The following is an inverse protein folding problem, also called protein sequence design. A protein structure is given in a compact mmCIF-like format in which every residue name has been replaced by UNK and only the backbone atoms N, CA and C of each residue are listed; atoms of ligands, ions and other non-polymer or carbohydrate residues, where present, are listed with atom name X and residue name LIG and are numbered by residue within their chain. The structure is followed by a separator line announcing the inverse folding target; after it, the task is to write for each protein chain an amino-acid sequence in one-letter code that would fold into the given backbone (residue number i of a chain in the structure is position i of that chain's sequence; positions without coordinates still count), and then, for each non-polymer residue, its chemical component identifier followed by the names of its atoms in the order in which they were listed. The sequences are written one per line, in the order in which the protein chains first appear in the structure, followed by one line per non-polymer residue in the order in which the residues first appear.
data_IF_953665034616
#
_entry.id   IF_953665034616
#
_cell.length_a   1.000
_cell.length_b   1.000
_cell.length_c   1.000
_cell.angle_alpha   90.00
_cell.angle_beta   90.00
_cell.angle_gamma   90.00
#
_symmetry.space_group_name_H-M   'P 1'
#
loop_
_entity.id
_entity.type
_entity.pdbx_description
1 polymer ?
#
# COMPACT_ATOMS: atom_id res chain seq x y z
N UNK A 1 -0.92 21.89 18.61
CA UNK A 1 0.28 20.91 18.40
C UNK A 1 -0.21 19.52 17.68
N UNK A 2 -1.50 19.21 18.22
CA UNK A 2 -2.24 17.33 17.83
C UNK A 2 -2.86 17.57 15.99
N UNK A 3 -3.11 18.76 16.19
CA UNK A 3 -4.08 18.59 14.60
C UNK A 3 -2.92 18.84 13.20
N UNK A 4 -1.33 18.87 13.73
CA UNK A 4 -0.58 19.59 11.83
C UNK A 4 -0.16 17.87 12.62
N UNK A 5 -0.15 16.80 13.50
CA UNK A 5 0.62 16.04 13.43
C UNK A 5 -0.63 15.01 13.04
N UNK A 6 -1.68 15.00 13.32
CA UNK A 6 -2.64 14.20 12.64
C UNK A 6 -3.08 14.78 10.93
N UNK A 7 -2.50 15.68 10.79
CA UNK A 7 -2.25 15.63 9.40
C UNK A 7 -1.19 15.16 8.67
N UNK A 8 -0.09 15.42 8.89
CA UNK A 8 1.12 14.60 8.44
C UNK A 8 0.74 13.17 8.60
N UNK A 9 0.14 12.69 9.58
CA UNK A 9 -0.01 11.01 9.62
C UNK A 9 -0.72 10.86 8.62
N UNK A 10 -2.02 11.29 8.03
CA UNK A 10 -2.69 11.59 7.22
C UNK A 10 -2.25 11.37 5.80
N UNK A 11 -1.07 12.65 5.81
CA UNK A 11 -0.70 12.28 4.28
C UNK A 11 0.38 11.25 4.04
N UNK A 12 1.18 10.63 5.31
CA UNK A 12 1.99 9.73 4.69
C UNK A 12 1.17 8.50 5.13
N UNK A 13 0.35 7.81 5.38
CA UNK A 13 -0.89 7.31 5.15
C UNK A 13 -1.52 7.11 3.60
N UNK A 14 -1.81 7.98 2.55
CA UNK A 14 -2.06 8.29 1.53
C UNK A 14 -1.07 7.91 1.05
N UNK A 15 0.28 8.41 1.21
CA UNK A 15 1.49 8.55 0.61
C UNK A 15 1.30 6.53 0.31
N UNK A 16 1.45 6.13 0.91
CA UNK A 16 1.59 4.59 1.46
C UNK A 16 0.73 4.21 0.31
N UNK A 17 -0.06 4.72 0.41
CA UNK A 17 -1.66 4.03 -0.20
C UNK A 17 -1.23 3.96 -1.67
N UNK A 18 -0.70 5.53 -2.27
CA UNK A 18 -0.47 5.96 -3.82
C UNK A 18 0.91 5.17 -3.95
N UNK A 19 1.92 4.87 -3.16
CA UNK A 19 3.24 4.44 -3.55
C UNK A 19 2.54 2.92 -4.04
N UNK A 20 2.01 2.31 -3.07
CA UNK A 20 1.57 0.76 -3.48
C UNK A 20 0.92 0.62 -4.83
N UNK A 21 0.18 1.70 -4.94
CA UNK A 21 -0.20 1.51 -6.41
C UNK A 21 0.20 2.40 -7.81
N UNK A 22 1.35 2.71 -7.27
CA UNK A 22 2.41 3.05 -8.18
C UNK A 22 3.34 1.97 -8.59
N UNK A 23 3.74 1.40 -7.83
CA UNK A 23 4.25 -0.52 -7.47
C UNK A 23 3.93 -1.49 -8.49
N UNK A 24 2.10 -1.23 -8.32
CA UNK A 24 1.30 -2.41 -9.15
C UNK A 24 1.32 -1.78 -10.34
N UNK A 25 0.75 -0.17 -10.60
CA UNK A 25 1.15 -0.08 -12.24
C UNK A 25 2.38 0.03 -12.63
N UNK A 26 3.21 -0.42 -12.14
CA UNK A 26 4.64 0.11 -12.63
C UNK A 26 5.21 -1.72 -13.44
N UNK A 27 4.89 -2.77 -12.48
CA UNK A 27 4.80 -4.05 -12.57
C UNK A 27 4.77 -4.16 -14.23
N UNK A 28 4.02 -3.16 -14.80
CA UNK A 28 4.04 -3.37 -16.01
C UNK A 28 4.93 -2.99 -17.50
N UNK A 29 5.63 -2.07 -16.67
CA UNK A 29 6.64 -1.10 -17.69
C UNK A 29 8.07 -1.18 -17.38
N UNK A 30 7.92 -1.89 -16.34
CA UNK A 30 10.03 -1.83 -15.21
C UNK A 30 10.33 -3.13 -15.76
N UNK A 31 11.36 -3.58 -16.28
CA UNK A 31 12.82 -4.16 -16.08
C UNK A 31 13.19 -3.41 -14.80
N UNK A 32 12.18 -3.73 -13.81
CA UNK A 32 13.18 -2.79 -12.15
C UNK A 32 14.28 -3.24 -11.75
N UNK A 33 15.71 -3.05 -11.99
CA UNK A 33 16.51 -2.80 -11.19
C UNK A 33 15.97 -2.45 -9.97
N UNK A 34 16.20 -3.52 -9.16
CA UNK A 34 15.70 -3.30 -7.68
C UNK A 34 14.02 -2.77 -7.34
N UNK A 35 13.25 -3.53 -7.11
CA UNK A 35 11.97 -2.76 -6.81
C UNK A 35 12.02 -2.61 -4.89
N UNK A 36 12.11 -1.74 -4.33
CA UNK A 36 12.26 -1.76 -3.30
C UNK A 36 11.39 -2.62 -2.40
N UNK A 37 11.70 -3.33 -1.76
CA UNK A 37 11.30 -4.51 -0.96
C UNK A 37 10.03 -4.24 -0.43
N UNK A 38 9.07 -4.99 -0.62
CA UNK A 38 7.53 -4.82 -0.14
C UNK A 38 7.77 -4.18 1.49
N UNK A 39 7.91 -5.08 1.85
CA UNK A 39 8.87 -5.07 3.41
C UNK A 39 9.08 -3.98 4.03
N UNK A 40 9.76 -2.92 2.84
CA UNK A 40 10.45 -1.27 2.95
C UNK A 40 9.38 -0.55 3.15
N UNK A 41 8.30 -0.83 2.23
CA UNK A 41 7.27 -0.13 1.98
C UNK A 41 6.66 0.95 3.21
N UNK A 42 6.91 0.51 4.34
CA UNK A 42 6.60 1.42 5.99
C UNK A 42 8.01 1.38 6.52
N UNK A 43 9.26 1.77 6.26
CA UNK A 43 10.31 1.55 6.56
C UNK A 43 10.25 2.90 7.36
N UNK A 44 9.51 4.18 7.53
CA UNK A 44 9.73 5.43 7.84
C UNK A 44 9.22 5.80 6.76
N UNK A 45 9.59 7.40 6.90
CA UNK A 45 9.43 8.37 5.77
C UNK A 45 10.11 8.04 4.79
N UNK A 46 11.45 7.81 4.97
CA UNK A 46 12.39 7.40 3.93
C UNK A 46 11.97 5.96 3.21
N UNK A 47 11.08 5.11 3.50
CA UNK A 47 10.07 4.11 2.64
C UNK A 47 9.44 4.75 1.75
N UNK A 48 8.41 5.79 2.64
CA UNK A 48 7.39 6.32 1.40
C UNK A 48 7.36 7.84 1.25
N UNK A 49 8.79 7.65 0.57
CA UNK A 49 9.10 9.33 -0.02
C UNK A 49 8.93 9.32 -1.00
N UNK A 50 9.05 7.92 -2.41
CA UNK A 50 8.05 7.79 -3.63
C UNK A 50 6.48 8.32 -3.30
N UNK A 51 6.32 7.50 -2.45
CA UNK A 51 4.59 7.81 -2.32
C UNK A 51 4.11 9.72 -2.28
N UNK A 52 4.89 10.13 -0.94
CA UNK A 52 4.74 11.57 -0.94
C UNK A 52 5.16 12.19 -2.22
N UNK A 53 6.02 11.77 -3.09
CA UNK A 53 5.75 12.96 -4.21
C UNK A 53 5.04 12.64 -5.25
N UNK A 54 4.95 11.16 -5.35
CA UNK A 54 3.54 11.31 -6.44
C UNK A 54 1.93 11.51 -5.87
N UNK A 55 1.86 11.41 -4.32
CA UNK A 55 0.91 12.07 -4.01
C UNK A 55 0.73 14.05 -3.43
N UNK A 56 2.07 14.69 -4.04
CA UNK A 56 2.41 15.64 -3.96
C UNK A 56 1.97 16.14 -5.40
N UNK A 57 2.26 15.36 -6.61
CA UNK A 57 2.15 15.54 -7.38
C UNK A 57 0.48 14.97 -8.27
N UNK A 58 -0.22 14.42 -7.68
CA UNK A 58 -1.67 14.36 -7.74
C UNK A 58 -2.42 15.39 -6.92
N UNK A 59 -2.25 15.41 -6.11
CA UNK A 59 -2.83 16.58 -4.83
C UNK A 59 -2.33 17.95 -4.95
N UNK A 60 -1.30 18.14 -5.64
CA UNK A 60 -1.13 19.82 -5.82
C UNK A 60 -1.11 20.16 -7.15
N UNK A 61 -0.47 19.29 -8.25
CA UNK A 61 -0.50 19.40 -9.71
C UNK A 61 -1.78 18.98 -10.36
N UNK A 62 -2.53 18.40 -9.39
CA UNK A 62 -3.77 17.95 -10.43
C UNK A 62 -3.25 16.94 -11.38
N UNK A 63 -2.66 16.55 -11.49
CA UNK A 63 -2.01 15.59 -12.74
C UNK A 63 -2.91 13.95 -12.79
N UNK A 64 -3.90 14.19 -12.39
CA UNK A 64 -4.45 13.13 -12.91
C UNK A 64 -4.81 12.08 -14.48
N UNK A 65 -4.42 12.62 -14.93
CA UNK A 65 -4.28 12.28 -16.62
C UNK A 65 -3.01 11.61 -16.89
N UNK A 66 -1.65 12.50 -16.27
CA UNK A 66 -0.57 11.69 -16.28
C UNK A 66 -0.83 9.89 -15.54
N UNK A 67 -1.46 9.96 -14.86
CA UNK A 67 -0.96 9.03 -13.80
C UNK A 67 -2.40 7.68 -13.76
N UNK A 68 -3.68 7.61 -14.69
CA UNK A 68 -4.64 7.04 -14.81
C UNK A 68 -4.74 5.71 -14.25
N UNK A 69 -3.81 4.84 -14.44
CA UNK A 69 -3.41 3.51 -14.00
C UNK A 69 -3.20 3.77 -12.32
N UNK A 70 -2.29 4.44 -11.76
CA UNK A 70 -2.05 4.41 -10.55
C UNK A 70 -3.50 5.39 -9.46
N UNK A 71 -4.20 6.04 -10.01
CA UNK A 71 -5.26 6.59 -9.83
C UNK A 71 -6.56 5.78 -9.40
N UNK A 72 -6.35 4.42 -10.88
CA UNK A 72 -7.66 3.39 -10.91
C UNK A 72 -7.10 2.38 -9.43
N UNK A 73 -5.82 2.24 -9.31
CA UNK A 73 -5.25 1.40 -8.37
C UNK A 73 -5.63 1.90 -7.50
N UNK A 74 -5.39 2.96 -6.72
CA UNK A 74 -5.67 3.57 -5.25
C UNK A 74 -7.63 3.89 -4.99
N UNK A 75 -7.76 4.12 -6.56
CA UNK A 75 -9.73 4.00 -6.00
C UNK A 75 -10.00 2.30 -5.78
N UNK A 76 -9.37 1.56 -6.07
CA UNK A 76 -9.85 0.22 -6.14
C UNK A 76 -9.34 -0.63 -4.86
N UNK A 77 -8.07 -0.04 -3.98
CA UNK A 77 -7.65 -0.46 -2.89
C UNK A 77 -8.12 0.34 -1.76
N UNK A 78 -8.74 1.36 -1.71
CA UNK A 78 -9.79 2.41 -0.99
C UNK A 78 -11.38 1.65 -1.33
N UNK A 79 -11.61 0.79 -2.40
CA UNK A 79 -13.03 0.50 -2.00
C UNK A 79 -12.95 -0.95 -1.42
N UNK A 80 -11.69 -1.79 -1.48
CA UNK A 80 -11.91 -2.77 -0.89
C UNK A 80 -11.16 -2.65 0.78
N UNK A 81 -10.91 -1.83 1.22
CA UNK A 81 -11.13 -1.06 2.36
C UNK A 81 -12.22 -1.17 3.15
N UNK A 82 -13.06 -0.30 2.29
CA UNK A 82 -14.54 -0.10 2.81
C UNK A 82 -15.09 -1.63 2.59
N UNK A 83 -14.87 -2.24 1.94
CA UNK A 83 -15.23 -3.76 2.22
C UNK A 83 -14.88 -4.39 3.28
N UNK A 84 -13.95 -4.17 3.57
CA UNK A 84 -12.93 -4.66 4.60
C UNK A 84 -13.93 -4.63 5.94
N UNK A 85 -13.63 -3.39 5.84
CA UNK A 85 -14.51 -2.49 7.27
C UNK A 85 -15.77 -3.08 7.72
N UNK A 86 -16.49 -3.97 6.86
CA UNK A 86 -17.70 -4.23 6.93
C UNK A 86 -17.63 -6.05 7.53
N UNK A 87 -16.22 -6.21 7.43
CA UNK A 87 -15.95 -7.64 7.72
C UNK A 87 -14.91 -8.24 9.50
N UNK A 88 -15.28 -7.84 10.49
CA UNK A 88 -14.59 -7.63 11.44
C UNK A 88 -13.62 -8.63 11.67
N UNK A 89 -14.06 -9.78 11.24
CA UNK A 89 -13.56 -11.36 11.12
C UNK A 89 -12.66 -11.21 10.28
N UNK A 90 -12.09 -10.88 9.16
CA UNK A 90 -11.43 -10.83 8.49
C UNK A 90 -10.37 -9.76 8.68
N UNK A 91 -10.64 -8.57 9.12
CA UNK A 91 -9.98 -7.45 9.51
C UNK A 91 -8.98 -7.84 10.44
N UNK A 92 -9.71 -8.53 11.63
CA UNK A 92 -8.64 -9.42 12.75
C UNK A 92 -7.96 -10.66 12.30
N UNK A 93 -8.23 -11.20 11.36
CA UNK A 93 -7.27 -12.14 11.05
C UNK A 93 -6.11 -11.35 10.03
N UNK A 94 -6.47 -10.50 9.04
CA UNK A 94 -5.28 -9.28 8.63
C UNK A 94 -4.29 -9.00 9.83
N UNK A 95 -4.68 -8.45 11.02
CA UNK A 95 -4.29 -7.96 12.07
C UNK A 95 -3.35 -8.89 12.65
N UNK A 96 -3.94 -10.70 12.92
CA UNK A 96 -2.99 -11.62 13.80
C UNK A 96 -1.99 -12.28 12.79
N UNK A 97 -2.71 -12.37 11.33
CA UNK A 97 -1.40 -12.93 10.46
C UNK A 97 -0.14 -11.85 10.09
N UNK A 98 -0.64 -10.05 10.29
CA UNK A 98 0.72 -9.45 9.65
C UNK A 98 1.37 -9.58 11.39
N UNK A 99 0.83 -9.72 12.66
CA UNK A 99 1.33 -9.80 13.53
C UNK A 99 2.79 -11.09 13.83
N UNK A 100 1.83 -12.23 13.28
CA UNK A 100 2.99 -13.15 13.71
C UNK A 100 4.16 -13.72 12.44
N UNK A 101 3.99 -12.62 10.93
CA UNK A 101 4.78 -12.13 10.31
C UNK A 101 5.95 -11.47 10.71
N UNK A 102 4.99 -10.46 11.24
CA UNK A 102 6.25 -9.50 12.23
C UNK A 102 7.04 -10.41 13.22
N UNK A 103 6.46 -11.13 13.81
CA UNK A 103 7.35 -12.23 15.05
C UNK A 103 8.39 -12.88 14.36
N UNK A 104 7.59 -13.72 13.12
CA UNK A 104 8.78 -14.60 12.81
C UNK A 104 10.16 -13.90 11.59
N UNK A 105 9.83 -12.40 11.64
CA UNK A 105 11.20 -11.63 11.03
C UNK A 105 11.45 -11.18 12.27
N UNK A 106 11.60 -10.97 13.44
CA UNK A 106 12.13 -10.22 14.71
C UNK A 106 12.71 -11.76 15.35
N UNK A 107 12.21 -12.76 15.57
CA UNK A 107 12.34 -13.81 16.32
C UNK A 107 12.85 -15.30 15.50
N UNK A 108 14.07 -14.64 15.04
CA UNK A 108 14.45 -15.90 14.11
C UNK A 108 15.15 -16.72 15.21
N UNK A 109 15.62 -17.82 15.66
CA UNK A 109 16.40 -18.37 16.99
C UNK A 109 17.71 -18.78 16.34
N UNK A 110 17.97 -18.69 14.94
CA UNK A 110 19.05 -19.35 14.84
C UNK A 110 19.49 -18.30 13.88
N UNK A 111 19.54 -16.78 14.48
CA UNK A 111 20.27 -15.54 13.81
C UNK A 111 20.45 -15.19 12.72
N UNK A 112 19.97 -15.92 11.59
CA UNK A 112 19.90 -15.97 10.23
C UNK A 112 19.23 -15.15 9.51
N UNK A 113 19.29 -13.76 8.92
CA UNK A 113 18.10 -13.11 8.46
C UNK A 113 16.63 -13.75 7.42
N UNK A 114 15.69 -14.01 7.48
CA UNK A 114 14.56 -14.37 7.09
C UNK A 114 15.11 -13.51 5.32
N UNK A 115 14.72 -14.36 4.54
CA UNK A 115 15.09 -13.71 3.32
C UNK A 115 13.65 -13.13 3.25
N UNK A 116 13.37 -12.12 2.39
CA UNK A 116 12.42 -11.36 1.66
C UNK A 116 11.87 -11.91 1.22
N UNK A 117 11.92 -12.87 0.32
CA UNK A 117 11.09 -13.64 -0.47
C UNK A 117 10.13 -14.56 0.64
N UNK A 118 10.77 -15.01 1.36
CA UNK A 118 9.82 -15.81 2.49
C UNK A 118 8.02 -14.75 2.66
N UNK A 119 9.17 -13.85 3.57
CA UNK A 119 8.12 -12.72 3.66
C UNK A 119 7.29 -12.46 3.06
N UNK A 120 7.16 -12.30 1.98
CA UNK A 120 6.62 -12.16 0.80
C UNK A 120 5.50 -12.87 0.39
N UNK A 121 6.00 -13.87 0.16
CA UNK A 121 5.27 -15.08 0.16
C UNK A 121 4.49 -16.02 1.33
N UNK A 122 4.22 -15.16 2.95
CA UNK A 122 3.79 -15.19 3.69
C UNK A 122 2.35 -13.91 3.60
N UNK A 123 2.79 -13.04 3.51
CA UNK A 123 1.92 -11.93 3.16
C UNK A 123 1.11 -12.20 1.78
N UNK A 124 1.70 -13.07 1.09
CA UNK A 124 0.77 -13.32 0.05
C UNK A 124 -0.62 -14.33 0.14
N UNK A 125 -0.19 -15.14 1.16
CA UNK A 125 -0.72 -16.11 1.53
C UNK A 125 -1.48 -15.12 2.08
N UNK A 126 -1.58 -14.49 3.24
CA UNK A 126 -2.53 -13.96 4.17
C UNK A 126 -3.04 -13.31 3.21
N UNK A 127 -2.96 -12.34 2.25
CA UNK A 127 -3.64 -11.87 1.54
C UNK A 127 -5.01 -12.59 0.45
N UNK A 128 -4.59 -13.92 0.00
CA UNK A 128 -5.30 -14.61 -0.61
C UNK A 128 -6.38 -15.44 0.53
N UNK A 129 -5.98 -15.79 1.39
CA UNK A 129 -6.74 -16.51 2.88
C UNK A 129 -7.87 -15.09 2.84
N UNK A 130 -7.34 -13.92 3.19
CA UNK A 130 -8.25 -12.95 3.77
C UNK A 130 -9.05 -12.38 2.75
N UNK A 131 -7.89 -11.72 1.48
CA UNK A 131 -9.08 -10.88 0.48
C UNK A 131 -9.50 -11.53 -1.01
N UNK A 132 -8.59 -13.22 -0.72
CA UNK A 132 -9.02 -13.55 -2.11
C UNK A 132 -10.30 -13.67 -2.47
N UNK A 133 -11.18 -13.50 -1.61
CA UNK A 133 -12.86 -13.56 -1.97
C UNK A 133 -13.80 -12.44 -1.82
N UNK A 134 -13.08 -11.31 -1.93
CA UNK A 134 -13.16 -10.06 -2.12
C UNK A 134 -13.60 -9.46 -3.62
N UNK A 135 -14.50 -8.37 -3.96
CA UNK A 135 -14.54 -8.18 -5.14
C UNK A 135 -14.68 -6.59 -4.97
N UNK A 136 -14.41 -5.77 -5.35
CA UNK A 136 -13.47 -6.33 -7.21
C UNK A 136 -12.19 -6.31 -6.99
N UNK A 137 -11.99 -7.79 -7.54
CA UNK A 137 -10.42 -8.34 -7.86
C UNK A 137 -9.58 -7.25 -8.52
N UNK A 138 -8.70 -6.72 -7.63
CA UNK A 138 -7.37 -5.85 -8.32
C UNK A 138 -6.77 -6.78 -9.48
N UNK A 139 -7.00 -6.78 -10.89
CA UNK A 139 -6.42 -7.14 -11.83
C UNK A 139 -5.26 -6.47 -12.01
N UNK A 140 -4.33 -6.67 -11.87
CA UNK A 140 -2.97 -6.54 -12.53
C UNK A 140 -2.24 -6.74 -13.73
N UNK A 141 -2.19 -6.07 -14.88
CA UNK A 141 -1.54 -6.07 -16.41
C UNK A 141 -0.63 -6.03 -16.35
N UNK A 142 0.13 -7.13 -16.98
CA UNK A 142 1.70 -6.92 -17.42
C UNK A 142 1.64 -7.87 -18.15
N UNK A 143 3.16 -8.29 -18.92
CA UNK A 143 3.58 -8.97 -19.69
C UNK A 143 3.58 -10.86 -18.94
N UNK A 144 2.94 -11.74 -19.47
CA UNK A 144 2.85 -12.88 -19.48
C UNK A 144 3.66 -13.58 -18.59
N UNK A 145 4.62 -13.56 -19.39
CA UNK A 145 6.29 -14.21 -18.60
C UNK A 145 6.49 -13.61 -16.92
N UNK A 146 5.83 -12.24 -16.47
CA UNK A 146 6.79 -11.62 -15.18
C UNK A 146 4.99 -12.12 -14.24
N UNK A 147 3.85 -11.85 -14.32
CA UNK A 147 2.65 -12.92 -13.79
C UNK A 147 2.59 -14.38 -14.11
N UNK A 148 3.66 -15.28 -14.68
CA UNK A 148 3.96 -16.50 -14.22
C UNK A 148 4.52 -16.94 -12.97
N UNK A 149 5.70 -16.05 -13.28
CA UNK A 149 6.89 -16.11 -11.91
C UNK A 149 6.10 -15.98 -10.87
N UNK A 150 6.27 -17.23 -10.08
CA UNK A 150 5.45 -16.92 -8.72
C UNK A 150 6.09 -16.06 -7.59
N UNK A 151 7.38 -15.84 -7.47
CA UNK A 151 7.88 -14.66 -6.75
C UNK A 151 7.32 -12.82 -7.43
N UNK A 152 6.92 -12.81 -8.65
CA UNK A 152 6.40 -11.74 -8.83
C UNK A 152 4.82 -11.60 -8.83
N UNK A 153 4.42 -12.84 -8.11
CA UNK A 153 2.83 -12.80 -7.87
C UNK A 153 2.74 -12.86 -6.46
N UNK A 154 3.86 -13.07 -5.82
CA UNK A 154 4.00 -12.92 -4.20
C UNK A 154 4.12 -11.56 -4.11
N UNK A 155 5.18 -11.12 -4.73
CA UNK A 155 5.33 -9.82 -4.49
C UNK A 155 4.18 -8.55 -4.49
N UNK A 156 3.62 -9.36 -6.12
CA UNK A 156 2.20 -7.94 -6.08
C UNK A 156 0.98 -8.18 -5.22
N UNK A 157 0.78 -9.45 -4.32
CA UNK A 157 -0.17 -9.83 -3.69
C UNK A 157 0.68 -9.32 -2.18
N UNK A 158 1.39 -9.03 -1.60
CA UNK A 158 2.38 -8.31 -0.75
C UNK A 158 1.90 -6.80 -1.27
N UNK A 159 1.93 -5.81 -2.05
CA UNK A 159 2.32 -5.09 -2.23
C UNK A 159 0.65 -4.22 -2.67
N UNK A 160 -0.38 -5.46 -2.59
CA UNK A 160 -1.84 -5.33 -2.76
C UNK A 160 -2.07 -4.94 -0.94
N UNK A 161 -1.31 -5.93 -0.32
CA UNK A 161 -1.85 -6.04 1.31
C UNK A 161 -1.34 -4.70 2.16
N UNK A 162 -0.53 -4.00 1.31
CA UNK A 162 0.19 -3.09 2.08
C UNK A 162 -0.08 -1.89 1.87
N UNK A 163 -1.07 -1.69 0.16
CA UNK A 163 -1.88 -0.66 0.15
C UNK A 163 -2.93 -0.81 0.39
N UNK A 164 -3.76 -1.74 0.96
CA UNK A 164 -4.81 -1.70 1.98
C UNK A 164 -4.70 -1.26 3.37
N UNK A 165 -3.50 -1.61 3.72
CA UNK A 165 -2.96 -1.68 5.47
C UNK A 165 -2.59 0.25 5.23
N UNK A 166 -2.53 0.70 4.23
CA UNK A 166 -2.14 2.14 4.49
C UNK A 166 -3.69 2.87 3.83
N UNK A 167 -4.61 2.58 3.23
CA UNK A 167 -6.01 2.37 3.13
C UNK A 167 -6.82 2.76 4.43
N UNK A 168 -6.69 1.47 5.41
CA UNK A 168 -7.03 1.31 6.47
C UNK A 168 -6.54 2.54 7.20
N UNK A 169 -4.91 2.51 7.57
CA UNK A 169 -4.71 4.13 8.34
C UNK A 169 -5.01 5.41 8.32
N UNK A 170 -5.89 5.65 6.56
CA UNK A 170 -5.94 6.86 5.71
C UNK A 170 -7.24 7.00 6.51
N UNK A 171 -8.28 5.42 7.08
CA UNK A 171 -9.47 6.11 7.04
C UNK A 171 -9.34 6.13 8.49
N UNK A 172 -9.13 5.59 9.38
CA UNK A 172 -8.87 5.57 10.91
C UNK A 172 -8.61 6.99 11.32
N UNK A 173 -7.46 7.81 10.66
CA UNK A 173 -7.12 8.94 10.39
C UNK A 173 -8.22 9.96 10.28
N UNK A 174 -9.03 9.76 9.93
CA UNK A 174 -10.37 10.50 9.28
C UNK A 174 -10.09 10.67 8.09
N UNK A 175 -9.28 10.11 7.05
CA UNK A 175 -8.76 10.68 5.41
C UNK A 175 -10.53 10.06 4.91
N UNK A 176 -11.01 10.77 3.81
CA UNK A 176 -12.11 10.55 3.05
C UNK A 176 -11.78 10.94 1.91
N UNK A 177 -12.61 9.93 0.76
CA UNK A 177 -12.37 10.62 -0.90
C UNK A 177 -12.39 12.52 -1.16
N UNK A 178 -13.22 12.56 -0.19
CA UNK A 178 -13.34 14.52 -0.49
C UNK A 178 -12.52 15.36 0.06
N UNK A 179 -11.26 14.71 0.94
CA UNK A 179 -9.96 15.22 1.25
C UNK A 179 -9.05 15.29 -0.15
N UNK A 180 -9.54 14.69 -1.14
CA UNK A 180 -8.48 14.65 -2.46
C UNK A 180 -8.80 15.65 -3.38
N UNK A 181 -9.93 16.11 -2.83
CA UNK A 181 -10.45 16.84 -3.95
C UNK A 181 -11.01 18.28 -3.09
N UNK A 182 -12.29 18.79 -2.41
CA UNK A 182 -13.00 19.83 -1.70
C UNK A 182 -11.95 20.06 -1.05
N UNK A 183 -11.59 19.31 -0.04
CA UNK A 183 -11.16 19.60 1.26
C UNK A 183 -9.40 19.04 1.23
N UNK A 184 -8.60 19.81 0.19
CA UNK A 184 -7.37 19.24 0.21
C UNK A 184 -6.47 20.01 0.57
N UNK A 185 -6.62 21.39 1.08
CA UNK A 185 -5.60 21.90 2.17
C UNK A 185 -4.26 21.83 2.99
N UNK A 186 -4.89 21.03 4.22
CA UNK A 186 -4.50 20.31 4.90
C UNK A 186 -3.22 19.14 4.82
N UNK A 187 -3.72 18.86 3.54
CA UNK A 187 -3.16 17.69 2.86
C UNK A 187 -2.21 18.26 2.42
N UNK A 188 -2.48 19.58 1.27
CA UNK A 188 -1.45 20.12 0.77
C UNK A 188 -0.35 21.09 1.53
N UNK A 189 -0.35 21.42 2.52
CA UNK A 189 0.26 22.04 3.81
C UNK A 189 0.99 20.93 4.49
N UNK A 190 0.72 19.74 4.71
CA UNK A 190 1.51 18.49 5.33
C UNK A 190 2.64 17.54 4.37
N UNK A 191 2.02 17.51 3.07
CA UNK A 191 3.47 17.46 2.25
C UNK A 191 4.32 18.16 1.82
N UNK A 192 4.28 19.69 1.80
CA UNK A 192 4.66 20.44 1.73
C UNK A 192 6.23 20.86 2.74
N UNK A 193 5.60 20.20 3.90
CA UNK A 193 6.60 19.99 5.28
C UNK A 193 7.09 18.82 5.31
N UNK A 194 7.16 18.37 4.45
CA UNK A 194 7.39 16.65 4.56
C UNK A 194 9.03 16.58 3.60
#
# INVERSE_FOLDING_TARGET
MNLELHHAERALALAGLVQAAHLEASLNSIFITDPGRACDVYGGESGVSLGIKLTTDLVIHFNLLGHTDLVRYALLLLQLERKLARHPDCLQALGTGIDNIDKMRTFNPNQQPINDATIEAELAALDRDTLGGFEPHIVVQGHQGHLQNSCNVNRIRALLLAGIHSAVLWHQLGGRRWHLTAARKPLISALSNM
#
